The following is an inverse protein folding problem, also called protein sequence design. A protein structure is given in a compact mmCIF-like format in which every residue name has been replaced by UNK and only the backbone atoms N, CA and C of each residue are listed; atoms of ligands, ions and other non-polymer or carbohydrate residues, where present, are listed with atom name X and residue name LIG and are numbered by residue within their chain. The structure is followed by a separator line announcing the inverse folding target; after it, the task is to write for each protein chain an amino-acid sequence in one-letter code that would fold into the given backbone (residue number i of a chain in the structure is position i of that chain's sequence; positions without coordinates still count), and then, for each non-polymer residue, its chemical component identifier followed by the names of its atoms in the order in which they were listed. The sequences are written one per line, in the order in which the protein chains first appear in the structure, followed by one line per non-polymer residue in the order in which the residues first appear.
data_IF_202325159159
#
_entry.id   IF_202325159159
#
_cell.length_a   1.000
_cell.length_b   1.000
_cell.length_c   1.000
_cell.angle_alpha   90.00
_cell.angle_beta   90.00
_cell.angle_gamma   90.00
#
_symmetry.space_group_name_H-M   'P 1'
#
loop_
_entity.id
_entity.type
_entity.pdbx_description
1 polymer ?
#
# COMPACT_ATOMS: atom_id res chain seq x y z
N UNK A 1 -19.08 -18.54 -33.21
CA UNK A 1 -17.73 -19.66 -32.39
C UNK A 1 -16.80 -18.58 -32.48
N UNK A 2 -16.44 -18.20 -31.20
CA UNK A 2 -15.19 -16.84 -31.39
C UNK A 2 -14.64 -17.91 -30.35
N UNK A 3 -12.73 -18.31 -30.13
CA UNK A 3 -11.77 -19.04 -29.77
C UNK A 3 -11.46 -18.14 -28.75
N UNK A 4 -11.38 -18.62 -27.79
CA UNK A 4 -10.46 -18.29 -26.17
C UNK A 4 -9.65 -18.36 -26.76
N UNK A 5 -8.53 -17.10 -26.40
CA UNK A 5 -7.19 -17.05 -26.86
C UNK A 5 -6.69 -17.12 -25.20
N UNK A 6 -5.76 -17.95 -24.82
CA UNK A 6 -5.13 -18.54 -24.06
C UNK A 6 -4.60 -17.58 -22.87
N UNK A 7 -4.15 -18.65 -22.09
CA UNK A 7 -3.92 -18.20 -20.51
C UNK A 7 -2.24 -18.15 -20.46
N UNK A 8 -2.15 -16.82 -20.96
CA UNK A 8 -0.59 -16.28 -21.02
C UNK A 8 -0.19 -15.67 -19.48
N UNK A 9 0.45 -16.55 -18.84
CA UNK A 9 1.44 -16.29 -17.44
C UNK A 9 1.69 -15.12 -17.63
N UNK A 10 0.66 -14.08 -16.76
CA UNK A 10 1.01 -13.45 -16.31
C UNK A 10 2.04 -13.19 -15.27
N UNK A 11 3.09 -13.29 -15.47
CA UNK A 11 4.17 -12.40 -14.71
C UNK A 11 4.03 -10.83 -14.58
N UNK A 12 4.27 -10.79 -13.22
CA UNK A 12 4.06 -9.29 -12.33
C UNK A 12 4.49 -7.79 -13.39
N UNK A 13 4.45 -8.08 -14.46
CA UNK A 13 4.89 -6.63 -15.34
C UNK A 13 3.51 -5.71 -15.02
N UNK A 14 3.81 -4.97 -14.32
CA UNK A 14 3.09 -3.68 -14.00
C UNK A 14 3.35 -2.59 -15.16
N UNK A 15 2.40 -2.50 -15.70
CA UNK A 15 2.32 -1.36 -16.82
C UNK A 15 1.17 0.04 -16.70
N UNK A 16 1.57 0.78 -16.99
CA UNK A 16 1.13 1.93 -17.02
C UNK A 16 -0.25 2.50 -18.07
N UNK A 17 -1.31 2.61 -17.59
CA UNK A 17 -2.57 3.07 -17.94
C UNK A 17 -3.06 4.42 -18.45
N UNK A 18 -4.05 4.59 -19.77
CA UNK A 18 -3.94 5.92 -20.29
C UNK A 18 -3.37 6.60 -20.85
N UNK A 19 -3.50 7.98 -21.27
CA UNK A 19 -2.32 8.21 -22.93
C UNK A 19 -1.16 8.53 -22.60
N UNK A 20 -1.01 9.68 -21.51
CA UNK A 20 0.03 10.03 -20.75
C UNK A 20 0.98 9.83 -19.40
N UNK A 21 1.44 10.05 -19.56
CA UNK A 21 2.40 10.10 -18.27
C UNK A 21 3.22 11.15 -18.05
N UNK A 22 3.55 11.29 -17.29
CA UNK A 22 4.91 11.84 -16.71
C UNK A 22 6.76 11.66 -16.51
N UNK A 23 6.97 12.22 -17.32
CA UNK A 23 8.60 11.71 -17.75
C UNK A 23 9.60 12.91 -17.33
N UNK A 24 10.33 12.64 -16.43
CA UNK A 24 11.33 13.36 -16.09
C UNK A 24 10.77 15.78 -15.97
N UNK A 25 9.90 15.30 -15.91
CA UNK A 25 9.18 16.60 -15.34
C UNK A 25 8.15 17.14 -16.15
N UNK A 26 7.97 16.40 -17.39
CA UNK A 26 6.83 16.64 -18.94
C UNK A 26 6.28 15.70 -18.68
N UNK A 27 4.95 16.40 -19.14
CA UNK A 27 3.47 15.09 -19.36
C UNK A 27 4.06 14.87 -21.61
N UNK A 28 4.18 13.22 -21.25
CA UNK A 28 4.40 12.66 -22.46
C UNK A 28 3.33 11.56 -23.04
N UNK A 29 2.85 11.32 -24.09
CA UNK A 29 2.12 9.98 -24.38
C UNK A 29 3.03 9.10 -23.46
N UNK A 30 1.80 7.95 -23.47
CA UNK A 30 1.94 6.87 -22.74
C UNK A 30 2.54 5.45 -24.04
N UNK A 31 3.82 5.19 -24.00
CA UNK A 31 4.33 3.94 -24.53
C UNK A 31 4.01 2.70 -23.68
N UNK A 32 3.46 2.06 -24.75
CA UNK A 32 2.99 0.55 -24.05
C UNK A 32 4.63 -0.28 -23.81
N UNK A 33 5.46 0.22 -23.40
CA UNK A 33 6.70 -0.64 -22.81
C UNK A 33 7.27 -0.46 -21.78
N UNK A 34 7.50 0.24 -21.32
CA UNK A 34 8.12 0.42 -19.80
C UNK A 34 7.90 -0.46 -18.89
N UNK A 35 8.04 -1.60 -18.63
CA UNK A 35 7.71 -2.52 -17.21
C UNK A 35 8.18 -1.46 -16.53
N UNK A 36 7.27 -1.27 -15.16
CA UNK A 36 7.79 -1.25 -14.21
C UNK A 36 7.66 -2.18 -12.41
N UNK A 37 8.88 -1.56 -12.19
CA UNK A 37 9.22 -2.42 -11.01
C UNK A 37 10.39 -3.28 -11.19
N UNK A 38 11.83 -2.38 -11.04
CA UNK A 38 12.92 -3.35 -10.99
C UNK A 38 13.37 -3.03 -10.28
N UNK A 39 13.82 -4.10 -9.09
CA UNK A 39 14.87 -4.01 -8.25
C UNK A 39 15.74 -2.89 -8.43
N UNK A 40 15.75 -2.12 -6.58
CA UNK A 40 16.35 -1.06 -5.97
C UNK A 40 15.39 0.39 -6.81
N UNK A 41 14.34 0.33 -7.60
CA UNK A 41 13.57 1.65 -7.89
C UNK A 41 12.98 2.11 -6.40
N UNK A 42 13.69 3.22 -6.32
CA UNK A 42 12.61 4.57 -4.87
C UNK A 42 11.18 4.42 -5.91
N UNK A 43 9.79 4.06 -4.86
CA UNK A 43 8.72 4.45 -5.85
C UNK A 43 7.84 5.27 -4.75
N UNK A 44 6.86 5.31 -5.12
CA UNK A 44 5.33 5.73 -4.88
C UNK A 44 4.16 4.94 -5.23
N UNK A 45 3.51 4.90 -4.68
CA UNK A 45 1.52 4.33 -4.89
C UNK A 45 1.02 5.19 -4.10
N UNK A 46 0.24 6.03 -5.03
CA UNK A 46 -0.71 7.72 -4.86
C UNK A 46 -2.20 6.49 -4.88
N UNK A 47 -3.58 7.02 -4.06
CA UNK A 47 -4.89 6.62 -4.59
C UNK A 47 -4.87 8.02 -4.95
N UNK A 48 -5.72 8.02 -6.63
CA UNK A 48 -6.55 9.31 -7.13
C UNK A 48 -8.18 8.70 -6.70
N UNK A 49 -8.50 9.60 -6.09
CA UNK A 49 -10.49 9.08 -5.79
C UNK A 49 -10.72 10.52 -6.11
N UNK A 50 -11.88 10.17 -6.86
CA UNK A 50 -12.69 11.56 -7.15
C UNK A 50 -11.83 12.42 -7.90
N UNK A 51 -10.71 12.32 -8.56
CA UNK A 51 -9.69 13.34 -9.21
C UNK A 51 -8.96 13.88 -8.18
N UNK A 52 -8.74 13.53 -6.93
CA UNK A 52 -8.01 14.15 -6.21
C UNK A 52 -6.90 13.15 -5.77
N UNK A 53 -5.78 13.41 -5.77
CA UNK A 53 -4.52 12.58 -5.14
C UNK A 53 -4.37 12.68 -3.74
N UNK A 54 -5.13 11.19 -3.25
CA UNK A 54 -4.87 11.44 -1.50
C UNK A 54 -3.54 11.36 -1.15
N UNK A 55 -3.91 11.93 0.16
CA UNK A 55 -2.21 12.41 1.05
C UNK A 55 -0.87 13.08 0.18
N UNK A 56 -0.85 13.41 -1.03
CA UNK A 56 0.12 13.55 -2.05
C UNK A 56 1.10 14.34 -1.51
N UNK A 57 1.38 15.13 -0.37
CA UNK A 57 2.22 15.70 0.12
C UNK A 57 3.25 15.15 0.98
N UNK A 58 2.26 14.18 2.08
CA UNK A 58 3.18 12.99 2.81
C UNK A 58 3.53 12.13 1.60
N UNK A 59 2.95 11.45 0.88
CA UNK A 59 3.78 10.64 -0.25
C UNK A 59 4.86 10.87 -0.81
N UNK A 60 4.25 13.02 -1.29
CA UNK A 60 6.02 13.22 -1.81
C UNK A 60 7.52 13.50 -0.85
N UNK A 61 6.59 13.78 0.45
CA UNK A 61 7.84 13.42 1.49
C UNK A 61 8.77 12.77 1.85
N UNK A 62 7.84 11.37 1.72
CA UNK A 62 8.77 10.02 1.93
C UNK A 62 9.26 9.69 0.61
N UNK A 63 8.36 10.32 -0.03
CA UNK A 63 9.62 9.84 -1.60
C UNK A 63 11.07 10.29 -1.81
N UNK A 64 10.89 11.73 -0.91
CA UNK A 64 11.92 12.45 -1.01
C UNK A 64 13.00 12.08 0.21
N UNK A 65 12.51 11.24 1.02
CA UNK A 65 13.50 11.08 2.06
C UNK A 65 13.78 9.74 1.52
N UNK A 66 13.25 9.06 0.78
CA UNK A 66 13.89 7.27 0.07
C UNK A 66 14.85 7.65 -1.01
N UNK A 67 14.94 8.79 -1.27
CA UNK A 67 15.67 9.39 -2.62
C UNK A 67 17.12 9.83 -1.83
N UNK A 68 16.83 10.52 -0.78
CA UNK A 68 18.09 11.05 0.21
C UNK A 68 18.78 9.83 0.42
N UNK A 69 18.06 8.75 1.14
CA UNK A 69 18.74 8.25 1.86
C UNK A 69 19.33 6.55 0.89
N UNK A 70 18.63 6.84 -0.17
CA UNK A 70 19.88 5.93 -1.78
C UNK A 70 20.72 6.74 -2.65
N UNK A 71 21.15 7.58 -1.90
CA UNK A 71 21.96 8.60 -2.25
C UNK A 71 21.52 9.38 -4.24
N UNK A 72 20.36 9.12 -4.19
CA UNK A 72 19.68 10.04 -5.39
C UNK A 72 19.30 11.51 -5.22
N UNK A 73 19.57 12.27 -6.08
CA UNK A 73 19.28 13.91 -5.54
C UNK A 73 18.13 14.02 -6.42
N UNK A 74 17.04 14.79 -5.60
CA UNK A 74 15.76 15.46 -5.84
C UNK A 74 16.01 15.98 -7.10
N UNK A 75 15.46 16.00 -8.16
CA UNK A 75 15.28 17.07 -9.77
C UNK A 75 15.05 17.86 -9.60
N UNK A 76 15.36 18.97 -9.73
CA UNK A 76 14.95 20.46 -9.53
C UNK A 76 13.14 21.01 -9.79
N UNK A 77 12.96 19.74 -11.17
CA UNK A 77 11.46 20.10 -11.60
C UNK A 77 10.59 19.17 -10.36
N UNK A 78 10.85 18.59 -9.40
CA UNK A 78 10.19 17.80 -8.74
C UNK A 78 9.65 19.02 -8.00
N UNK A 79 9.57 19.77 -7.62
CA UNK A 79 8.84 21.28 -6.68
C UNK A 79 7.28 21.05 -7.91
N UNK A 80 7.47 20.87 -8.86
CA UNK A 80 6.20 21.02 -9.71
C UNK A 80 5.07 19.80 -9.82
N UNK A 81 6.05 18.45 -9.14
CA UNK A 81 5.03 17.24 -9.22
C UNK A 81 3.46 17.27 -8.63
N UNK A 82 3.42 18.00 -7.51
CA UNK A 82 2.30 18.41 -7.72
C UNK A 82 0.79 18.97 -9.25
N UNK A 83 1.43 20.05 -9.86
CA UNK A 83 0.81 20.59 -10.55
C UNK A 83 0.68 19.32 -11.89
N UNK A 84 2.07 18.89 -12.00
CA UNK A 84 1.95 17.60 -12.78
C UNK A 84 0.83 16.83 -12.76
N UNK A 85 1.21 15.72 -11.17
CA UNK A 85 -0.10 15.42 -11.20
C UNK A 85 -1.73 15.80 -11.22
N UNK A 86 -1.73 16.90 -10.93
CA UNK A 86 -3.20 17.76 -11.25
C UNK A 86 -3.59 17.22 -12.90
N UNK A 87 -2.59 17.87 -13.56
CA UNK A 87 -2.90 17.82 -15.28
C UNK A 87 -3.03 16.51 -15.48
N UNK A 88 -1.96 15.11 -14.81
CA UNK A 88 -1.89 14.45 -15.36
C UNK A 88 -3.24 13.52 -14.98
N UNK A 89 -4.24 14.22 -14.00
CA UNK A 89 -5.73 13.08 -14.16
C UNK A 89 -6.39 14.02 -14.89
N UNK A 90 -6.30 15.33 -15.26
CA UNK A 90 -7.08 15.81 -16.10
C UNK A 90 -6.67 15.70 -17.80
N UNK A 91 -5.28 15.41 -17.75
CA UNK A 91 -5.49 14.48 -19.68
C UNK A 91 -5.81 13.28 -19.50
N UNK A 92 -5.26 12.42 -18.72
CA UNK A 92 -6.48 11.17 -18.52
C UNK A 92 -7.44 10.90 -18.76
N UNK A 93 -8.41 11.78 -17.98
CA UNK A 93 -9.68 11.68 -17.70
C UNK A 93 -10.00 10.45 -16.32
N UNK A 94 -9.34 10.22 -15.79
CA UNK A 94 -9.06 9.01 -14.79
C UNK A 94 -8.94 9.44 -13.53
N UNK A 95 -10.32 9.68 -12.78
CA UNK A 95 -10.64 10.03 -11.39
C UNK A 95 -10.68 9.11 -10.08
N UNK A 96 -10.77 7.85 -10.33
CA UNK A 96 -10.79 6.84 -9.52
C UNK A 96 -9.43 5.72 -10.01
N UNK A 97 -8.41 5.73 -9.31
CA UNK A 97 -7.62 4.37 -9.68
C UNK A 97 -6.21 5.02 -8.82
N UNK A 98 -5.11 4.22 -8.98
CA UNK A 98 -3.74 4.23 -8.45
C UNK A 98 -2.75 4.56 -9.39
N UNK A 99 -1.76 5.56 -8.66
CA UNK A 99 -0.87 5.99 -9.41
C UNK A 99 0.36 5.81 -8.62
N UNK A 100 1.19 5.64 -9.82
CA UNK A 100 2.81 4.79 -9.38
C UNK A 100 3.98 6.19 -9.94
N UNK A 101 4.53 6.48 -8.99
CA UNK A 101 5.97 7.60 -9.51
C UNK A 101 6.87 6.75 -9.03
N UNK A 102 8.32 6.52 -9.41
CA UNK A 102 9.13 5.57 -9.84
C UNK A 102 10.31 6.03 -10.35
N UNK A 103 11.43 6.52 -9.58
CA UNK A 103 12.74 6.62 -9.63
C UNK A 103 13.46 5.60 -9.79
N UNK A 104 14.52 5.61 -11.37
CA UNK A 104 14.89 4.97 -11.76
C UNK A 104 16.91 4.86 -11.20
N UNK A 105 17.34 3.99 -10.97
CA UNK A 105 19.37 4.35 -10.83
C UNK A 105 19.36 5.25 -11.59
N UNK A 106 19.17 5.14 -12.75
CA UNK A 106 19.88 6.42 -14.06
C UNK A 106 19.32 7.79 -13.97
N UNK A 107 18.48 7.82 -12.75
CA UNK A 107 17.54 9.23 -12.44
C UNK A 107 16.98 9.76 -12.93
N UNK A 108 16.04 8.74 -14.22
CA UNK A 108 14.82 9.05 -14.96
C UNK A 108 13.67 8.47 -13.78
N UNK A 109 12.45 9.66 -13.90
CA UNK A 109 11.43 10.02 -12.85
C UNK A 109 10.37 9.77 -13.64
N UNK A 110 9.18 8.40 -13.47
CA UNK A 110 7.99 8.22 -14.15
C UNK A 110 6.85 8.14 -13.33
N UNK A 111 5.80 9.00 -13.87
CA UNK A 111 4.80 8.83 -12.98
C UNK A 111 3.07 8.85 -13.66
N UNK A 112 2.56 7.36 -13.65
CA UNK A 112 1.66 7.27 -14.18
C UNK A 112 0.97 6.76 -13.73
N UNK A 113 -0.87 5.78 -14.00
CA UNK A 113 -1.83 4.95 -13.75
C UNK A 113 -1.42 3.93 -13.64
N UNK A 114 -1.83 2.96 -13.03
CA UNK A 114 -1.90 1.76 -12.66
C UNK A 114 -3.07 0.89 -13.00
N UNK A 115 -3.51 -0.31 -13.64
CA UNK A 115 -4.44 -0.96 -13.30
C UNK A 115 -4.57 -1.58 -12.04
N UNK A 116 -5.51 -1.06 -11.46
CA UNK A 116 -5.48 -1.73 -10.24
C UNK A 116 -7.16 -2.40 -9.99
N UNK A 117 -6.73 -3.54 -9.03
CA UNK A 117 -7.98 -3.96 -8.80
C UNK A 117 -8.30 -3.70 -6.74
N UNK A 118 -9.07 -3.11 -6.89
CA UNK A 118 -9.75 -2.89 -5.17
C UNK A 118 -10.24 -4.00 -5.17
N UNK A 119 -10.18 -3.71 -3.50
CA UNK A 119 -11.29 -4.71 -2.71
C UNK A 119 -12.28 -4.84 -3.00
N UNK A 120 -13.27 -5.92 -3.10
CA UNK A 120 -15.13 -5.61 -3.51
C UNK A 120 -15.44 -4.96 -2.00
N UNK A 121 -16.98 -4.37 -2.45
CA UNK A 121 -17.58 -4.44 -0.92
C UNK A 121 -17.73 -5.70 0.06
N UNK A 122 -18.12 -6.33 -0.79
CA UNK A 122 -17.69 -8.39 0.06
C UNK A 122 -16.85 -8.56 0.58
N UNK A 123 -15.09 -8.13 0.45
CA UNK A 123 -14.35 -8.00 1.28
C UNK A 123 -13.93 -7.35 1.95
N UNK A 124 -14.29 -5.97 1.92
CA UNK A 124 -14.73 -5.02 3.16
C UNK A 124 -15.50 -5.21 3.97
N UNK A 125 -16.24 -6.10 4.06
CA UNK A 125 -17.49 -6.26 5.05
C UNK A 125 -17.24 -7.42 5.61
N UNK A 126 -16.78 -8.35 4.40
CA UNK A 126 -16.32 -9.68 4.92
C UNK A 126 -14.96 -10.24 5.73
N UNK A 127 -13.95 -9.31 5.19
CA UNK A 127 -12.65 -9.27 5.51
C UNK A 127 -12.20 -10.33 4.51
N UNK A 128 -10.51 -10.12 4.43
CA UNK A 128 -9.67 -11.28 3.54
C UNK A 128 -9.00 -12.00 4.21
N UNK A 129 -8.20 -13.17 3.66
CA UNK A 129 -7.17 -14.39 4.27
C UNK A 129 -6.44 -14.14 4.06
N UNK A 130 -5.27 -14.22 4.88
CA UNK A 130 -4.04 -14.09 5.08
C UNK A 130 -3.08 -15.24 4.91
N UNK A 131 -1.99 -15.39 4.50
CA UNK A 131 -0.77 -16.02 5.00
C UNK A 131 0.27 -15.69 5.75
N UNK A 132 1.19 -16.52 6.60
CA UNK A 132 2.24 -16.07 7.28
C UNK A 132 3.30 -16.43 6.33
N UNK A 133 4.39 -15.51 5.68
CA UNK A 133 5.40 -15.68 4.78
C UNK A 133 6.36 -15.68 6.11
N UNK A 134 7.80 -16.18 6.15
CA UNK A 134 9.22 -16.23 6.42
C UNK A 134 9.87 -15.53 5.95
N UNK A 135 10.16 -13.91 5.86
CA UNK A 135 10.72 -13.17 4.74
C UNK A 135 10.65 -11.88 5.75
N UNK A 136 11.71 -11.14 5.01
CA UNK A 136 12.28 -9.66 5.99
C UNK A 136 12.12 -8.49 4.88
N UNK A 137 11.89 -7.51 4.97
CA UNK A 137 11.99 -6.20 3.75
C UNK A 137 13.27 -5.51 4.35
N UNK A 138 13.94 -5.83 3.25
CA UNK A 138 15.82 -4.55 3.61
C UNK A 138 15.08 -3.86 3.18
N UNK A 139 15.89 -2.97 4.14
CA UNK A 139 15.36 -0.90 4.90
C UNK A 139 13.74 -0.72 4.57
N UNK A 140 12.69 -1.78 5.79
CA UNK A 140 12.10 -1.20 6.02
C UNK A 140 11.94 0.16 5.92
N UNK A 141 12.03 0.86 6.48
CA UNK A 141 12.04 2.46 6.43
C UNK A 141 11.53 3.47 4.78
N UNK A 142 12.12 2.67 3.96
CA UNK A 142 12.86 2.77 2.49
C UNK A 142 11.59 2.58 1.48
N UNK A 143 10.94 3.30 0.60
CA UNK A 143 10.42 2.90 -0.17
C UNK A 143 10.72 2.34 -1.91
N UNK A 144 11.83 1.04 -1.81
CA UNK A 144 12.49 0.93 -2.81
C UNK A 144 11.48 -0.67 -3.18
N UNK A 145 11.68 -0.89 -4.27
CA UNK A 145 11.14 -2.03 -4.58
C UNK A 145 12.42 -3.17 -5.00
N UNK A 146 11.84 -4.39 -4.58
CA UNK A 146 12.62 -5.84 -3.59
C UNK A 146 11.76 -6.80 -4.60
N UNK A 147 12.04 -7.43 -5.48
CA UNK A 147 11.90 -8.39 -6.52
C UNK A 147 11.35 -9.74 -5.84
N UNK A 148 12.85 -9.93 -5.39
CA UNK A 148 12.39 -11.07 -4.71
C UNK A 148 11.42 -11.46 -3.51
N UNK A 149 11.43 -10.70 -2.75
CA UNK A 149 10.19 -10.60 -1.62
C UNK A 149 8.99 -10.66 -2.60
N UNK A 150 8.73 -9.85 -3.17
CA UNK A 150 7.31 -9.82 -3.80
C UNK A 150 6.98 -11.11 -4.86
N UNK A 151 7.57 -11.93 -5.40
CA UNK A 151 7.72 -12.90 -5.99
C UNK A 151 7.60 -13.70 -5.13
N UNK A 152 7.89 -13.82 -4.06
CA UNK A 152 8.00 -15.18 -2.78
C UNK A 152 6.20 -14.64 -2.83
N UNK A 153 6.14 -13.64 -2.24
CA UNK A 153 4.63 -13.51 -1.86
C UNK A 153 3.50 -13.61 -2.52
N UNK A 154 3.56 -13.00 -4.22
CA UNK A 154 3.15 -13.43 -5.00
C UNK A 154 2.37 -14.87 -5.76
N UNK A 155 3.44 -15.41 -5.49
CA UNK A 155 3.78 -16.69 -5.36
C UNK A 155 2.89 -17.44 -4.23
N UNK A 156 2.81 -17.14 -2.93
CA UNK A 156 2.45 -17.79 -2.20
C UNK A 156 0.69 -17.49 -2.54
N UNK A 157 0.71 -16.23 -2.45
CA UNK A 157 -0.69 -15.61 -2.54
C UNK A 157 -1.30 -16.35 -3.71
N UNK A 158 -0.86 -16.68 -5.13
CA UNK A 158 -1.26 -17.60 -5.85
C UNK A 158 -1.56 -19.15 -5.88
N UNK A 159 -0.53 -19.90 -4.57
CA UNK A 159 -0.92 -21.39 -4.20
C UNK A 159 -1.71 -21.44 -2.87
N UNK A 160 -2.22 -20.10 -2.45
CA UNK A 160 -3.07 -20.31 -1.17
C UNK A 160 -4.42 -19.73 -1.42
N UNK A 161 -4.38 -18.97 -2.75
CA UNK A 161 -5.98 -17.73 -2.76
C UNK A 161 -5.86 -16.62 -1.40
N UNK A 162 -4.66 -16.71 -0.92
CA UNK A 162 -4.50 -15.34 0.15
C UNK A 162 -4.60 -13.97 -0.38
N UNK A 163 -5.30 -12.90 0.08
CA UNK A 163 -4.90 -11.66 -0.42
C UNK A 163 -3.62 -11.02 -0.19
N UNK A 164 -3.09 -11.92 1.05
CA UNK A 164 -2.32 -11.25 1.66
C UNK A 164 -1.18 -11.89 2.16
N UNK A 165 0.37 -11.84 1.95
CA UNK A 165 1.29 -12.43 2.85
C UNK A 165 2.20 -11.34 3.83
N UNK A 166 1.68 -11.95 5.12
CA UNK A 166 2.30 -11.13 6.46
C UNK A 166 3.75 -11.56 6.68
N UNK A 167 4.61 -10.52 6.67
CA UNK A 167 6.02 -11.13 6.66
C UNK A 167 6.20 -11.60 8.14
N UNK A 168 7.29 -12.72 8.45
CA UNK A 168 7.68 -12.96 9.84
C UNK A 168 8.94 -12.80 9.67
N UNK A 169 9.88 -11.96 10.81
CA UNK A 169 11.19 -11.95 10.87
C UNK A 169 11.93 -13.11 11.32
N UNK A 170 13.02 -13.24 11.43
CA UNK A 170 13.88 -14.09 11.96
C UNK A 170 13.65 -15.00 13.34
N UNK A 171 13.15 -13.34 13.95
CA UNK A 171 12.15 -14.29 15.86
C UNK A 171 11.07 -14.41 15.51
N UNK A 172 10.21 -14.90 14.52
CA UNK A 172 9.03 -15.38 14.94
C UNK A 172 7.96 -14.23 14.67
N UNK A 173 8.44 -13.12 14.67
CA UNK A 173 7.25 -11.66 14.81
C UNK A 173 6.92 -11.31 13.37
N UNK A 174 5.39 -11.37 13.36
CA UNK A 174 4.71 -10.60 12.47
C UNK A 174 5.16 -9.17 12.20
N UNK A 175 5.81 -8.73 11.13
CA UNK A 175 5.84 -7.43 11.40
C UNK A 175 5.40 -6.19 10.32
N UNK A 176 4.68 -6.58 8.84
CA UNK A 176 4.17 -5.96 8.02
C UNK A 176 3.47 -6.98 6.80
N UNK A 177 2.49 -6.57 5.82
CA UNK A 177 2.32 -7.20 5.24
C UNK A 177 3.17 -7.15 3.44
N UNK A 178 3.71 -8.14 2.74
CA UNK A 178 4.18 -7.36 1.42
C UNK A 178 3.79 -6.52 0.82
N UNK A 179 2.74 -5.55 1.01
CA UNK A 179 2.36 -4.22 0.51
C UNK A 179 1.59 -3.48 1.24
N UNK A 180 1.61 -4.15 2.54
CA UNK A 180 0.43 -2.91 3.59
C UNK A 180 1.35 -3.34 4.69
N UNK A 181 0.76 -2.25 6.15
CA UNK A 181 0.99 -2.60 7.34
C UNK A 181 -0.19 -3.40 8.04
N UNK A 182 0.01 -4.21 9.10
CA UNK A 182 -0.72 -5.03 9.64
C UNK A 182 -1.24 -4.43 11.25
N UNK A 183 -1.72 -5.12 11.55
CA UNK A 183 -2.48 -4.46 12.71
C UNK A 183 -3.48 -5.66 13.46
N UNK A 184 -3.12 -5.73 15.33
CA UNK A 184 -4.18 -6.49 15.56
C UNK A 184 -4.46 -6.38 16.85
N UNK A 185 -6.09 -6.52 16.98
CA UNK A 185 -6.84 -5.87 18.29
C UNK A 185 -7.21 -6.94 19.06
N UNK A 186 -6.78 -6.78 20.21
CA UNK A 186 -7.10 -8.17 21.45
C UNK A 186 -8.31 -7.29 22.29
N UNK A 187 -8.49 -8.19 23.11
CA UNK A 187 -9.45 -8.53 24.04
C UNK A 187 -9.93 -7.05 24.80
N UNK A 188 -9.20 -6.17 25.07
CA UNK A 188 -9.31 -4.86 25.66
C UNK A 188 -9.40 -3.63 24.70
N UNK A 189 -9.57 -4.62 23.46
CA UNK A 189 -9.56 -3.28 22.15
C UNK A 189 -8.51 -2.43 21.79
N UNK A 190 -7.33 -2.93 22.47
CA UNK A 190 -6.18 -2.35 22.18
C UNK A 190 -5.83 -2.30 20.73
N UNK A 191 -5.18 -1.86 19.91
CA UNK A 191 -4.62 -1.96 18.98
C UNK A 191 -2.49 -2.26 19.11
N UNK A 192 -2.16 -3.57 18.34
CA UNK A 192 -0.75 -3.65 18.50
C UNK A 192 -0.32 -3.97 16.61
N UNK A 193 0.63 -3.01 16.83
CA UNK A 193 0.85 -2.90 14.81
C UNK A 193 2.91 -2.73 15.68
N UNK A 194 3.48 -3.05 14.69
CA UNK A 194 5.06 -3.01 14.32
C UNK A 194 5.21 -2.21 14.47
N UNK A 195 6.68 -1.45 15.53
CA UNK A 195 6.76 -0.23 15.93
C UNK A 195 7.45 0.35 14.59
N UNK A 196 7.46 1.58 14.42
CA UNK A 196 8.50 2.81 13.50
C UNK A 196 9.77 2.18 13.34
N UNK A 197 10.41 2.31 12.32
CA UNK A 197 11.74 1.82 11.90
C UNK A 197 11.70 -0.36 11.94
N UNK A 198 10.47 -0.90 11.97
CA UNK A 198 11.40 -1.93 11.66
C UNK A 198 9.94 -2.39 10.65
N UNK A 199 9.57 -1.46 10.16
CA UNK A 199 8.48 -1.54 8.91
C UNK A 199 8.37 -0.34 8.22
N UNK A 200 7.95 -0.07 7.11
CA UNK A 200 7.44 0.83 6.01
C UNK A 200 6.53 1.62 6.72
N UNK A 201 7.09 2.93 7.05
CA UNK A 201 6.21 4.05 7.41
C UNK A 201 5.22 4.29 6.63
N UNK A 202 4.02 3.55 6.40
CA UNK A 202 3.23 3.45 5.25
C UNK A 202 2.10 4.90 5.28
N UNK A 203 1.58 5.87 4.67
CA UNK A 203 1.07 6.79 4.46
C UNK A 203 -0.78 6.12 5.13
N UNK A 204 -0.85 5.61 4.87
CA UNK A 204 -2.37 4.88 5.35
C UNK A 204 -2.02 4.43 7.00
N UNK A 205 -0.95 3.80 7.49
CA UNK A 205 -0.43 3.74 8.43
C UNK A 205 -0.43 4.97 9.57
N UNK A 206 0.04 6.23 8.65
CA UNK A 206 0.23 7.72 9.70
C UNK A 206 -1.35 7.82 9.74
N UNK A 207 -2.21 7.79 9.05
CA UNK A 207 -3.63 7.78 8.70
C UNK A 207 -4.64 7.11 9.63
N UNK A 208 -3.92 5.76 10.26
CA UNK A 208 -4.83 4.98 11.27
C UNK A 208 -4.54 5.12 12.38
N UNK A 209 -3.11 5.85 12.75
CA UNK A 209 -2.60 6.16 13.99
C UNK A 209 -3.04 7.50 14.42
N UNK A 210 -3.39 8.67 13.63
CA UNK A 210 -4.10 9.69 13.63
C UNK A 210 -5.30 9.69 13.81
N UNK A 211 -6.13 8.65 12.86
CA UNK A 211 -7.57 8.46 13.38
C UNK A 211 -7.54 7.63 15.02
N UNK A 212 -6.91 6.96 15.31
CA UNK A 212 -6.75 6.36 16.81
C UNK A 212 -6.49 7.59 17.60
N UNK A 213 -5.73 8.59 17.08
CA UNK A 213 -5.33 9.43 18.67
C UNK A 213 -6.55 10.56 18.44
N UNK A 214 -7.03 11.06 17.38
CA UNK A 214 -8.14 11.76 17.45
C UNK A 214 -9.70 11.38 18.07
N UNK A 215 -9.65 9.99 18.29
CA UNK A 215 -10.56 9.53 18.67
C UNK A 215 -10.41 9.10 20.34
N UNK A 216 -11.37 9.59 21.40
CA UNK A 216 -10.67 9.41 22.58
C UNK A 216 -10.83 7.93 22.56
N UNK A 217 -9.96 6.77 23.58
CA UNK A 217 -10.02 5.38 23.39
C UNK A 217 -9.55 4.25 22.71
N UNK A 218 -8.92 4.60 21.89
CA UNK A 218 -8.03 3.42 21.32
C UNK A 218 -6.50 3.42 21.55
N UNK A 219 -6.34 2.85 22.81
CA UNK A 219 -4.77 2.91 22.56
C UNK A 219 -3.90 1.84 21.47
N UNK A 220 -3.09 2.45 21.05
CA UNK A 220 -1.92 1.94 20.38
C UNK A 220 -0.56 1.19 20.64
N UNK A 221 -0.80 0.17 20.72
CA UNK A 221 1.16 -1.10 21.14
C UNK A 221 1.76 -1.04 20.15
N UNK A 222 3.16 -0.05 20.40
CA UNK A 222 4.33 -0.78 19.00
C UNK A 222 4.88 -1.21 19.40
N UNK A 223 4.14 -2.72 19.16
CA UNK A 223 5.26 -3.68 19.16
C UNK A 223 5.10 -5.20 18.53
N UNK A 224 6.19 -5.98 17.77
CA UNK A 224 5.46 -6.86 16.90
C UNK A 224 4.70 -7.73 17.62
N UNK A 225 3.27 -8.48 16.92
CA UNK A 225 3.34 -9.88 17.38
C UNK A 225 3.75 -10.62 17.03
N UNK A 226 3.70 -11.37 17.94
CA UNK A 226 4.47 -13.21 18.44
C UNK A 226 3.37 -14.01 17.26
N UNK A 227 4.10 -14.56 16.17
CA UNK A 227 3.41 -15.52 14.64
C UNK A 227 2.53 -16.22 15.57
N UNK A 228 3.24 -17.12 16.89
CA UNK A 228 2.51 -18.32 17.26
C UNK A 228 1.83 -17.82 18.52
N UNK A 229 1.22 -16.39 18.56
CA UNK A 229 0.11 -15.89 19.53
C UNK A 229 -0.60 -14.92 18.91
N UNK A 230 -0.51 -14.93 17.48
CA UNK A 230 -2.13 -14.37 16.88
C UNK A 230 -3.54 -14.66 17.12
N UNK A 231 -3.64 -16.06 17.99
CA UNK A 231 -5.03 -16.51 18.37
C UNK A 231 -5.51 -15.98 19.44
N UNK A 232 -4.30 -15.23 20.49
CA UNK A 232 -4.95 -14.52 21.40
C UNK A 232 -5.66 -12.89 21.27
N UNK A 233 -5.56 -12.71 19.59
CA UNK A 233 -6.13 -11.66 19.56
C UNK A 233 -7.85 -11.73 18.87
N UNK A 234 -8.58 -10.80 19.05
CA UNK A 234 -9.93 -10.77 18.28
C UNK A 234 -10.22 -10.62 17.21
N UNK A 235 -9.42 -9.69 16.55
CA UNK A 235 -9.77 -8.86 15.22
C UNK A 235 -8.30 -8.31 14.87
N UNK A 236 -7.92 -8.23 13.35
CA UNK A 236 -7.02 -8.16 12.84
C UNK A 236 -7.61 -7.24 11.67
N UNK A 237 -6.14 -6.41 11.13
CA UNK A 237 -6.93 -5.84 9.80
C UNK A 237 -5.40 -5.07 8.89
N UNK A 238 -5.22 -4.95 7.95
CA UNK A 238 -4.40 -4.28 6.90
C UNK A 238 -4.71 -2.86 6.77
N UNK A 239 -3.59 -2.45 6.44
CA UNK A 239 -3.48 -0.77 5.38
C UNK A 239 -2.44 -0.70 4.75
N UNK A 240 -3.15 0.29 3.92
CA UNK A 240 -2.30 0.49 2.63
C UNK A 240 -3.50 1.60 1.49
N UNK A 241 -2.26 1.86 0.91
CA UNK A 241 -2.96 3.17 -0.18
C UNK A 241 -3.86 2.98 -1.25
N UNK A 242 -4.05 1.89 -1.21
CA UNK A 242 -4.70 1.34 -2.44
C UNK A 242 -6.18 0.75 -1.73
N UNK A 243 -5.78 0.46 -0.67
CA UNK A 243 -6.86 -0.39 0.12
C UNK A 243 -7.35 0.38 1.21
N UNK A 244 -6.87 1.55 1.97
CA UNK A 244 -7.68 2.33 2.77
C UNK A 244 -7.19 0.93 4.32
N UNK A 245 -8.27 0.56 4.76
CA UNK A 245 -8.31 0.18 6.07
C UNK A 245 -9.34 -1.34 5.70
N UNK A 246 -8.65 -2.68 5.58
CA UNK A 246 -9.22 -3.89 5.03
C UNK A 246 -8.97 -5.01 6.19
N UNK A 247 -10.48 -5.64 6.58
CA UNK A 247 -10.22 -6.69 7.66
C UNK A 247 -9.61 -7.61 7.19
N UNK A 248 -8.83 -8.34 8.37
CA UNK A 248 -8.46 -9.85 7.82
C UNK A 248 -9.93 -10.76 8.40
N UNK A 249 -9.96 -11.54 7.74
CA UNK A 249 -10.97 -12.20 8.53
C UNK A 249 -10.13 -13.84 8.70
N UNK A 250 -8.82 -14.30 8.71
CA UNK A 250 -8.42 -15.06 8.66
C UNK A 250 -6.80 -14.96 8.76
N UNK A 251 -5.91 -15.69 9.23
CA UNK A 251 -4.68 -15.97 8.89
C UNK A 251 -4.15 -17.26 9.18
N UNK A 252 -3.94 -17.80 7.76
CA UNK A 252 -3.66 -19.49 8.42
C UNK A 252 -4.62 -20.06 8.33
N UNK A 253 -5.02 -20.53 9.92
CA UNK A 253 -6.04 -21.56 10.31
C UNK A 253 -6.61 -20.78 11.71
N UNK A 254 -6.08 -19.23 11.58
CA UNK A 254 -6.80 -18.58 12.94
C UNK A 254 -7.68 -17.32 12.56
N UNK A 255 -9.16 -17.48 13.19
CA UNK A 255 -10.26 -16.64 12.82
C UNK A 255 -10.18 -15.39 13.37
N UNK A 256 -10.53 -14.29 12.53
CA UNK A 256 -10.95 -12.69 13.26
C UNK A 256 -12.05 -12.56 12.95
N UNK A 257 -12.48 -11.48 13.84
CA UNK A 257 -14.05 -11.22 14.04
C UNK A 257 -13.68 -9.32 12.80
N UNK A 258 -14.08 -9.65 11.38
CA UNK A 258 -14.49 -8.39 10.60
C UNK A 258 -15.19 -6.72 11.15
N UNK A 259 -16.15 -7.21 12.21
CA UNK A 259 -17.21 -6.59 12.73
C UNK A 259 -16.96 -6.18 13.75
N UNK A 260 -15.77 -6.18 14.25
CA UNK A 260 -15.24 -5.83 15.64
C UNK A 260 -15.29 -4.15 15.45
N UNK A 261 -15.85 -4.04 16.74
CA UNK A 261 -16.04 -2.55 17.11
C UNK A 261 -15.09 -1.69 17.15
N UNK A 262 -13.86 -2.17 17.61
CA UNK A 262 -12.60 -1.07 17.95
C UNK A 262 -12.06 -0.62 16.22
N UNK A 263 -12.01 -2.04 15.02
CA UNK A 263 -12.08 -2.21 13.47
C UNK A 263 -12.88 -1.31 12.96
N UNK A 264 -14.01 -1.19 13.38
CA UNK A 264 -15.25 -0.07 12.90
C UNK A 264 -15.10 0.69 13.32
N UNK A 265 -14.56 1.44 14.36
CA UNK A 265 -13.78 2.87 14.62
C UNK A 265 -13.12 3.73 13.76
N UNK A 266 -12.12 2.14 13.46
CA UNK A 266 -10.70 2.82 13.28
C UNK A 266 -11.03 3.18 11.89
N UNK A 267 -11.62 2.13 10.62
CA UNK A 267 -12.47 2.28 9.46
C UNK A 267 -13.22 3.84 9.27
N UNK A 268 -13.84 4.07 10.19
CA UNK A 268 -14.86 5.55 9.76
C UNK A 268 -13.71 6.59 10.65
N UNK A 269 -12.93 6.63 11.35
CA UNK A 269 -11.63 7.45 11.54
C UNK A 269 -11.12 8.03 10.51
N UNK A 270 -10.59 6.87 9.83
CA UNK A 270 -9.58 6.94 8.20
C UNK A 270 -10.43 7.70 7.22
N UNK A 271 -11.62 7.20 6.91
CA UNK A 271 -12.96 7.45 6.16
C UNK A 271 -13.28 8.76 6.24
N UNK A 272 -12.85 9.45 7.50
CA UNK A 272 -13.32 10.76 7.75
C UNK A 272 -12.01 11.43 7.26
N UNK A 273 -10.70 11.68 7.74
CA UNK A 273 -9.74 12.19 7.37
C UNK A 273 -9.63 11.77 5.31
N UNK A 274 -10.00 10.99 5.19
CA UNK A 274 -10.36 10.62 3.56
C UNK A 274 -11.29 11.80 3.05
N UNK A 275 -12.52 11.90 3.60
CA UNK A 275 -13.66 12.83 3.06
C UNK A 275 -12.91 14.09 3.26
N UNK A 276 -12.48 14.24 4.66
CA UNK A 276 -11.72 16.20 4.70
C UNK A 276 -10.60 16.61 3.79
N UNK A 277 -9.64 15.57 2.96
CA UNK A 277 -8.57 15.64 2.22
C UNK A 277 -9.35 16.04 0.57
N UNK A 278 -10.25 15.56 0.21
CA UNK A 278 -11.22 15.22 -0.80
C UNK A 278 -11.92 16.67 -0.33
N UNK A 279 -12.34 16.95 0.04
CA UNK A 279 -13.33 18.32 0.39
C UNK A 279 -13.09 19.60 0.59
N UNK A 280 -11.71 19.40 1.64
CA UNK A 280 -11.18 20.50 1.61
C UNK A 280 -10.06 21.25 0.51
N UNK A 281 -10.19 21.02 -0.70
CA UNK A 281 -9.66 21.34 -1.83
C UNK A 281 -10.57 22.85 -2.30
#
# INVERSE_FOLDING_TARGET
MRRSRNGKERGDTMRYIGNSIIKDGSIEPSEEQDPIGNDNEVYEVLRVDSGHALFLQDHLTRWSNSMKATGRGMPDWAKKMPQLIDWLIICNGITDCDMRVTASDNGSVQCGFLETEFPSAEQYANGVTCQLLRAERPDPSLKIFHSTMRSAAAQQQRETGAYESLLVNAKGQITEGSRSNVYFIDDAGQIHTAPDGTVLGGIMRMKVIEACQNQPAVPLIFECVEAAGIGSFKAAFLSSTPMRVLPICKIGDVEFDPENKTLKHVIEGVAKLVAEQINGK
#
